data_IF_808897163813
#
_entry.id   IF_808897163813
#
_cell.length_a   1.000
_cell.length_b   1.000
_cell.length_c   1.000
_cell.angle_alpha   90.00
_cell.angle_beta   90.00
_cell.angle_gamma   90.00
#
_symmetry.space_group_name_H-M   'P 1'
#
loop_
_entity.id
_entity.type
_entity.pdbx_description
1 polymer ?
#
# COMPACT_ATOMS: atom_id res chain seq x y z
N UNK A 1 -8.03 24.01 -43.31
CA UNK A 1 -8.60 24.14 -41.96
C UNK A 1 -8.06 23.03 -42.01
N UNK A 2 -8.00 22.69 -40.83
CA UNK A 2 -8.24 21.13 -39.97
C UNK A 2 -8.03 20.81 -38.29
N UNK A 3 -9.50 20.50 -38.25
CA UNK A 3 -10.08 20.48 -36.57
C UNK A 3 -9.00 20.17 -35.41
N UNK A 4 -8.86 20.87 -34.47
CA UNK A 4 -8.49 19.97 -33.50
C UNK A 4 -9.29 18.85 -33.20
N UNK A 5 -8.69 17.92 -32.79
CA UNK A 5 -9.17 16.51 -32.11
C UNK A 5 -8.71 16.65 -30.66
N UNK A 6 -10.01 17.11 -30.02
CA UNK A 6 -10.00 17.06 -28.38
C UNK A 6 -9.73 15.82 -27.74
N UNK A 7 -8.39 15.43 -27.20
CA UNK A 7 -7.85 14.08 -26.65
C UNK A 7 -9.03 14.16 -25.87
N UNK A 8 -10.08 13.23 -25.46
CA UNK A 8 -10.41 13.40 -23.85
C UNK A 8 -9.37 13.17 -22.98
N UNK A 9 -9.26 13.70 -21.59
CA UNK A 9 -8.58 13.48 -20.70
C UNK A 9 -8.34 12.14 -20.27
N UNK A 10 -7.07 11.52 -20.08
CA UNK A 10 -6.81 9.95 -19.53
C UNK A 10 -7.33 9.88 -18.19
N UNK A 11 -8.13 9.07 -17.84
CA UNK A 11 -8.32 8.66 -16.61
C UNK A 11 -6.75 8.48 -15.28
N UNK A 12 -5.81 8.22 -16.40
CA UNK A 12 -4.15 7.36 -15.32
C UNK A 12 -4.10 8.72 -14.00
N UNK A 13 -3.99 9.67 -13.65
CA UNK A 13 -3.16 10.34 -12.54
C UNK A 13 -3.69 9.94 -10.76
N UNK A 14 -5.01 8.94 -11.04
CA UNK A 14 -5.34 8.85 -9.76
C UNK A 14 -5.27 7.43 -9.36
N UNK A 15 -4.65 6.74 -10.28
CA UNK A 15 -4.37 5.47 -9.34
C UNK A 15 -2.76 4.95 -8.96
N UNK A 16 -1.58 6.16 -9.18
CA UNK A 16 -0.29 6.25 -8.93
C UNK A 16 -0.59 6.92 -7.64
N UNK A 17 -2.01 8.26 -7.26
CA UNK A 17 -1.14 8.88 -6.28
C UNK A 17 -2.07 8.18 -4.47
N UNK A 18 -2.65 7.19 -4.89
CA UNK A 18 -3.17 6.05 -3.35
C UNK A 18 -1.71 5.37 -2.91
N UNK A 19 -1.28 4.85 -4.48
CA UNK A 19 -0.03 3.54 -4.44
C UNK A 19 1.13 4.85 -3.39
N UNK A 20 1.31 6.03 -4.10
CA UNK A 20 2.69 6.69 -3.24
C UNK A 20 2.03 6.86 -1.93
N UNK A 21 0.64 7.07 -1.16
CA UNK A 21 0.53 7.15 -0.20
C UNK A 21 0.67 6.04 0.54
N UNK A 22 0.04 5.17 0.27
CA UNK A 22 0.29 4.07 1.09
C UNK A 22 1.72 3.10 1.15
N UNK A 23 2.48 3.77 0.63
CA UNK A 23 4.25 3.15 0.88
C UNK A 23 4.52 4.39 1.65
N UNK A 24 3.93 5.71 2.07
CA UNK A 24 4.30 6.31 3.56
C UNK A 24 3.76 6.17 4.67
N UNK A 25 2.83 5.12 4.38
CA UNK A 25 1.62 4.35 5.45
C UNK A 25 3.35 4.05 6.90
N UNK A 26 3.02 4.20 8.21
CA UNK A 26 2.98 3.29 9.53
C UNK A 26 2.73 1.65 9.04
N UNK A 27 3.46 0.99 10.01
CA UNK A 27 2.67 -0.81 10.08
C UNK A 27 1.64 -0.40 10.86
N UNK A 28 1.39 0.28 11.67
CA UNK A 28 0.16 0.54 12.57
C UNK A 28 -1.36 1.51 11.17
N UNK A 29 -1.16 2.18 10.72
CA UNK A 29 -2.00 2.92 9.81
C UNK A 29 -1.79 1.62 8.53
N UNK A 30 -1.29 0.99 8.31
CA UNK A 30 -1.47 0.11 6.97
C UNK A 30 -2.29 -1.13 7.54
N UNK A 31 -1.90 -1.37 8.29
CA UNK A 31 -2.41 -2.75 9.38
C UNK A 31 -4.13 -2.52 9.55
N UNK A 32 -4.51 -0.97 9.70
CA UNK A 32 -5.64 0.06 10.34
C UNK A 32 -6.78 -0.55 8.64
N UNK A 33 -5.86 0.54 7.66
CA UNK A 33 -6.45 0.56 6.60
C UNK A 33 -6.75 -0.75 6.07
N UNK A 34 -5.76 -2.09 6.13
CA UNK A 34 -6.15 -3.04 5.59
C UNK A 34 -7.39 -4.19 6.08
N UNK A 35 -7.63 -3.92 7.41
CA UNK A 35 -8.40 -3.92 8.37
C UNK A 35 -9.92 -3.69 7.69
N UNK A 36 -9.89 -2.80 7.57
CA UNK A 36 -11.54 -1.87 7.06
C UNK A 36 -11.46 -2.29 5.61
N UNK A 37 -10.23 -2.11 4.34
CA UNK A 37 -10.14 -2.50 3.42
C UNK A 37 -11.34 -4.12 3.45
N UNK A 38 -10.68 -4.94 4.19
CA UNK A 38 -11.02 -6.34 4.11
C UNK A 38 -12.60 -6.37 4.84
N UNK A 39 -13.03 -5.32 5.73
CA UNK A 39 -14.84 -5.55 6.32
C UNK A 39 -14.79 -4.93 4.97
N UNK A 40 -15.06 -4.25 4.61
CA UNK A 40 -15.57 -3.95 2.81
C UNK A 40 -15.78 -4.79 1.93
N UNK A 41 -14.90 -5.51 1.77
CA UNK A 41 -14.43 -6.69 0.45
C UNK A 41 -15.40 -7.68 1.37
N UNK A 42 -15.60 -7.79 2.66
CA UNK A 42 -16.69 -8.68 3.37
C UNK A 42 -18.04 -8.37 3.33
N UNK A 43 -18.56 -7.40 2.98
CA UNK A 43 -19.92 -6.52 3.39
C UNK A 43 -20.82 -7.19 1.85
N UNK A 44 -21.64 -7.70 2.71
CA UNK A 44 -23.03 -8.06 1.48
C UNK A 44 -23.44 -7.12 0.64
N UNK A 45 -23.59 -5.60 1.03
CA UNK A 45 -23.60 -4.51 -0.17
C UNK A 45 -22.73 -4.32 -0.67
N UNK A 46 -21.51 -4.90 -0.61
CA UNK A 46 -20.80 -4.72 -1.84
C UNK A 46 -20.91 -4.74 -3.22
N UNK A 47 -20.98 -3.57 -4.49
CA UNK A 47 -20.76 -3.65 -5.30
C UNK A 47 -19.57 -4.02 -6.40
N UNK A 48 -20.44 -4.51 -7.11
CA UNK A 48 -19.28 -5.67 -8.39
C UNK A 48 -18.25 -4.87 -8.50
N UNK A 49 -18.59 -3.85 -9.15
CA UNK A 49 -17.17 -2.40 -9.73
C UNK A 49 -16.62 -2.21 -8.55
N UNK A 50 -16.36 -2.39 -7.68
CA UNK A 50 -15.82 -1.52 -6.26
C UNK A 50 -14.86 -3.21 -5.45
N UNK A 51 -14.97 -4.27 -6.33
CA UNK A 51 -14.37 -5.19 -5.54
C UNK A 51 -12.90 -5.52 -6.14
N UNK A 52 -12.91 -4.74 -7.65
CA UNK A 52 -11.48 -4.88 -7.99
C UNK A 52 -10.59 -3.96 -7.34
N UNK A 53 -10.82 -2.68 -7.24
CA UNK A 53 -10.56 -1.50 -6.23
C UNK A 53 -10.06 -2.01 -5.13
N UNK A 54 -11.06 -2.11 -4.22
CA UNK A 54 -10.74 -3.05 -2.73
C UNK A 54 -9.58 -4.03 -2.84
N UNK A 55 -9.52 -4.35 -3.73
CA UNK A 55 -8.92 -6.17 -4.23
C UNK A 55 -7.25 -5.31 -3.90
N UNK A 56 -7.38 -4.55 -5.09
CA UNK A 56 -5.79 -3.67 -5.50
C UNK A 56 -5.51 -2.97 -4.30
N UNK A 57 -6.46 -2.21 -3.46
CA UNK A 57 -5.93 -1.71 -2.27
C UNK A 57 -5.20 -2.45 -0.84
N UNK A 58 -6.20 -3.73 -0.89
CA UNK A 58 -6.18 -4.66 0.59
C UNK A 58 -4.28 -5.36 0.29
N UNK A 59 -4.48 -5.66 -1.43
CA UNK A 59 -2.73 -6.37 -1.64
C UNK A 59 -1.58 -5.15 -1.48
N UNK A 60 -2.32 -4.12 -1.85
CA UNK A 60 -0.91 -2.66 -1.41
C UNK A 60 -0.60 -2.53 0.27
N UNK A 61 -1.34 -2.82 0.78
CA UNK A 61 -1.41 -2.60 2.05
C UNK A 61 -0.98 -3.81 2.94
N UNK A 62 -1.32 -5.08 2.69
CA UNK A 62 -0.42 -6.41 2.85
C UNK A 62 0.67 -5.80 2.92
N UNK A 63 1.33 -5.82 1.12
CA UNK A 63 2.10 -5.66 0.73
C UNK A 63 3.37 -4.57 1.96
N UNK A 64 2.60 -2.93 2.02
CA UNK A 64 3.23 -2.38 3.27
C UNK A 64 3.37 -3.06 4.12
N UNK A 65 2.84 -3.93 4.51
CA UNK A 65 2.80 -4.11 6.52
C UNK A 65 3.88 -5.45 6.46
N UNK A 66 4.16 -6.06 4.80
CA UNK A 66 5.41 -6.70 4.98
C UNK A 66 6.74 -6.10 4.76
N UNK A 67 6.37 -4.88 4.36
CA UNK A 67 7.64 -4.62 3.77
C UNK A 67 8.39 -3.80 5.13
N UNK A 68 7.57 -2.85 5.88
CA UNK A 68 7.43 -2.30 7.65
C UNK A 68 8.50 -3.45 8.54
N UNK A 69 7.69 -4.62 8.50
CA UNK A 69 8.24 -5.80 9.27
C UNK A 69 9.79 -6.15 8.89
N UNK A 70 9.67 -6.65 7.54
CA UNK A 70 10.83 -6.96 6.74
C UNK A 70 11.80 -6.07 7.49
N UNK A 71 11.78 -4.51 7.16
CA UNK A 71 12.35 -3.75 7.56
C UNK A 71 12.93 -3.28 9.16
N UNK A 72 12.16 -3.60 10.28
CA UNK A 72 12.53 -3.79 11.71
C UNK A 72 13.09 -5.03 11.77
N UNK A 73 12.88 -6.13 11.30
CA UNK A 73 13.60 -7.49 11.09
C UNK A 73 15.58 -7.10 11.21
N UNK A 74 15.64 -6.48 9.64
CA UNK A 74 17.23 -6.22 9.28
C UNK A 74 17.48 -5.48 10.83
N UNK A 75 16.89 -3.99 11.13
CA UNK A 75 17.49 -3.52 12.21
C UNK A 75 18.15 -3.71 13.48
N UNK A 76 16.73 -4.82 13.96
CA UNK A 76 17.55 -5.54 15.25
C UNK A 76 18.91 -6.87 14.48
N UNK A 77 18.53 -7.44 13.51
CA UNK A 77 19.39 -8.11 12.87
C UNK A 77 21.15 -7.28 12.97
N UNK A 78 21.13 -5.89 12.71
CA UNK A 78 22.04 -5.20 12.37
C UNK A 78 22.68 -4.85 13.77
N UNK A 79 21.55 -4.63 14.73
CA UNK A 79 21.75 -4.30 15.89
C UNK A 79 22.74 -5.11 17.00
N UNK A 80 22.22 -6.55 16.58
CA UNK A 80 22.38 -7.63 17.47
C UNK A 80 24.36 -7.66 17.14
N UNK A 81 24.43 -7.73 15.76
CA UNK A 81 25.50 -7.79 14.87
C UNK A 81 26.85 -6.37 15.74
N UNK A 82 26.26 -5.36 15.54
CA UNK A 82 27.07 -4.36 16.29
C UNK A 82 27.04 -4.42 17.58
N UNK A 83 26.08 -5.45 18.54
CA UNK A 83 26.58 -5.29 19.95
C UNK A 83 27.45 -6.82 20.42
N UNK A 84 27.64 -7.59 19.05
CA UNK A 84 28.29 -8.37 19.46
C UNK A 84 29.78 -8.06 19.06
N UNK A 85 30.25 -7.20 17.99
CA UNK A 85 31.63 -6.79 17.55
C UNK A 85 31.91 -5.58 18.52
N UNK A 86 31.26 -4.98 19.53
CA UNK A 86 31.45 -4.37 20.50
C UNK A 86 31.85 -4.77 22.18
N UNK A 87 32.49 -6.29 21.66
CA UNK A 87 32.70 -7.20 23.10
C UNK A 87 34.37 -7.18 23.08
N UNK A 88 35.30 -6.33 23.65
CA UNK A 88 36.41 -6.68 23.92
C UNK A 88 37.18 -7.77 24.44
#
# INVERSE_FOLDING_TARGET
>A
MSSRKRQPPSPEPAEDSWLEETQQLTFAQSRTALELTLAALQSEELEVEAMAGLYRRAVAYADRCEQVLQQVQQQVEELDQNALETQP
#
